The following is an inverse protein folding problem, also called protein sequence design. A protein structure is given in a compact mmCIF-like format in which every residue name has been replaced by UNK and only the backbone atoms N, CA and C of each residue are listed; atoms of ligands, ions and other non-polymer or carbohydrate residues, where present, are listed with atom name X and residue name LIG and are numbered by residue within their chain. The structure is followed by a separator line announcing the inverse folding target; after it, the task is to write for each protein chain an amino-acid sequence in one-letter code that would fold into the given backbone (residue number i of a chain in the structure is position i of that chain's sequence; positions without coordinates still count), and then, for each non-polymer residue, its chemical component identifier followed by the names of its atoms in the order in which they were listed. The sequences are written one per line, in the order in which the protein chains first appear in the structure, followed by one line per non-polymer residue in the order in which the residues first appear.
data_IF_893828477896
#
_entry.id   IF_893828477896
#
_cell.length_a   1.000
_cell.length_b   1.000
_cell.length_c   1.000
_cell.angle_alpha   90.00
_cell.angle_beta   90.00
_cell.angle_gamma   90.00
#
_symmetry.space_group_name_H-M   'P 1'
#
loop_
_entity.id
_entity.type
_entity.pdbx_description
1 polymer ?
#
# COMPACT_ATOMS: atom_id res chain seq x y z
N UNK A 1 -1.11 7.04 16.37
CA UNK A 1 -1.43 6.02 15.65
C UNK A 1 -1.15 6.50 14.24
N UNK A 2 -1.10 5.46 13.22
CA UNK A 2 -0.29 6.12 12.03
C UNK A 2 -1.31 6.46 11.25
N UNK A 3 -1.37 7.73 10.45
CA UNK A 3 -2.87 8.22 9.52
C UNK A 3 -2.65 7.78 8.83
N UNK A 4 -1.68 6.73 8.33
CA UNK A 4 -2.19 6.22 6.65
C UNK A 4 -2.82 5.01 7.42
N UNK A 5 -2.56 4.07 8.35
CA UNK A 5 -3.53 3.07 8.87
C UNK A 5 -5.00 3.64 9.03
N UNK A 6 -4.74 4.80 9.66
CA UNK A 6 -6.33 5.31 10.50
C UNK A 6 -7.40 5.35 8.99
N UNK A 7 -6.48 6.32 7.67
CA UNK A 7 -7.11 6.36 6.28
C UNK A 7 -7.61 5.06 5.56
N UNK A 8 -6.87 4.27 6.01
CA UNK A 8 -7.06 2.56 5.11
C UNK A 8 -8.16 1.80 5.51
N UNK A 9 -8.62 2.08 7.39
CA UNK A 9 -9.20 1.19 7.73
C UNK A 9 -10.91 1.83 8.11
N UNK A 10 -11.01 3.34 7.41
CA UNK A 10 -11.57 4.03 7.60
C UNK A 10 -13.02 3.23 6.32
N UNK A 11 -14.27 3.30 7.10
CA UNK A 11 -15.07 2.60 6.46
C UNK A 11 -15.88 3.46 5.47
N UNK A 12 -16.27 3.04 4.26
CA UNK A 12 -16.87 3.33 3.55
C UNK A 12 -18.41 2.93 2.91
N UNK A 13 -19.57 3.65 3.32
CA UNK A 13 -20.72 2.60 2.78
C UNK A 13 -20.70 2.73 1.17
N UNK A 14 -20.90 1.88 0.52
CA UNK A 14 -21.40 1.61 -0.99
C UNK A 14 -22.35 0.91 -1.48
N UNK A 15 -22.92 0.96 -2.20
CA UNK A 15 -24.27 0.13 -3.03
C UNK A 15 -23.33 -0.21 -4.11
N UNK A 16 -23.82 -1.67 -3.87
CA UNK A 16 -23.52 -2.44 -5.02
C UNK A 16 -24.69 -3.01 -5.52
N UNK A 17 -24.65 -3.61 -6.77
CA UNK A 17 -25.57 -3.98 -7.62
C UNK A 17 -24.60 -5.73 -7.92
N UNK A 18 -24.88 -6.70 -7.74
CA UNK A 18 -24.28 -8.06 -7.18
C UNK A 18 -24.82 -9.01 -8.09
N UNK A 19 -24.62 -9.52 -10.08
CA UNK A 19 -25.28 -10.33 -10.42
C UNK A 19 -25.43 -11.20 -10.09
N UNK A 20 -24.16 -11.87 -10.00
CA UNK A 20 -24.26 -13.48 -9.41
C UNK A 20 -24.33 -13.24 -7.72
N UNK A 21 -25.15 -13.07 -6.98
CA UNK A 21 -26.05 -13.32 -6.04
C UNK A 21 -28.04 -12.33 -6.21
N UNK A 22 -27.68 -11.76 -7.64
CA UNK A 22 -28.87 -11.10 -7.51
C UNK A 22 -29.47 -10.01 -6.57
N UNK A 23 -28.72 -9.31 -6.05
CA UNK A 23 -29.10 -8.07 -4.82
C UNK A 23 -28.42 -7.32 -5.22
N UNK A 24 -28.99 -5.94 -4.86
CA UNK A 24 -28.33 -4.97 -4.64
C UNK A 24 -28.04 -4.90 -3.04
N UNK A 25 -26.60 -4.92 -2.66
CA UNK A 25 -26.39 -5.11 -1.25
C UNK A 25 -25.50 -3.32 -0.99
N UNK A 26 -26.26 -3.07 0.42
CA UNK A 26 -25.37 -1.71 0.91
C UNK A 26 -23.89 -2.32 1.69
N UNK A 27 -22.57 -2.19 1.07
CA UNK A 27 -21.74 -2.65 2.32
C UNK A 27 -21.31 -1.50 2.75
N UNK A 28 -20.86 -1.76 4.35
CA UNK A 28 -19.81 -0.90 4.92
C UNK A 28 -18.69 -1.78 5.15
N UNK A 29 -17.99 -1.62 4.08
CA UNK A 29 -15.94 -2.23 3.90
C UNK A 29 -14.93 -0.75 4.20
N UNK A 30 -13.88 -0.99 4.73
CA UNK A 30 -12.64 -0.27 4.81
C UNK A 30 -12.35 -0.43 3.25
N UNK A 31 -11.71 1.00 3.36
CA UNK A 31 -11.15 1.28 2.36
C UNK A 31 -10.08 0.73 1.63
N UNK A 32 -9.13 -0.16 2.61
CA UNK A 32 -8.38 -1.12 2.42
C UNK A 32 -8.40 -2.67 1.53
N UNK A 33 -10.02 -2.77 2.01
CA UNK A 33 -10.79 -3.91 1.11
C UNK A 33 -11.17 -3.75 -0.26
N UNK A 34 -11.47 -2.19 -0.52
CA UNK A 34 -11.74 -2.29 -1.98
C UNK A 34 -10.51 -1.74 -2.69
N UNK A 35 -9.91 -1.09 -2.36
CA UNK A 35 -8.23 -1.59 -2.60
C UNK A 35 -7.24 -2.92 -3.13
N UNK A 36 -7.27 -3.62 -1.87
CA UNK A 36 -6.97 -5.13 -1.95
C UNK A 36 -7.87 -5.98 -3.46
N UNK A 37 -9.56 -5.81 -3.50
CA UNK A 37 -10.09 -6.20 -4.58
C UNK A 37 -9.27 -5.61 -5.74
N UNK A 38 -9.60 -4.35 -6.02
CA UNK A 38 -8.83 -3.70 -7.44
C UNK A 38 -7.44 -4.03 -7.67
N UNK A 39 -6.35 -4.43 -6.65
CA UNK A 39 -5.13 -4.72 -6.96
C UNK A 39 -4.83 -6.18 -7.35
N UNK A 40 -5.61 -6.98 -6.30
CA UNK A 40 -5.57 -8.56 -6.95
C UNK A 40 -6.44 -9.18 -7.98
N UNK A 41 -7.92 -8.29 -8.65
CA UNK A 41 -8.24 -8.53 -9.84
C UNK A 41 -7.20 -8.17 -11.17
N UNK A 42 -6.64 -7.00 -11.10
CA UNK A 42 -5.88 -6.62 -11.72
C UNK A 42 -4.42 -6.96 -12.13
N UNK A 43 -3.91 -7.93 -10.95
CA UNK A 43 -2.92 -8.76 -10.96
C UNK A 43 -3.15 -9.94 -11.80
N UNK A 44 -4.37 -10.31 -11.74
CA UNK A 44 -4.96 -11.49 -11.70
C UNK A 44 -4.87 -12.59 -10.95
N UNK A 45 -4.19 -12.60 -9.10
CA UNK A 45 -3.59 -13.18 -8.41
C UNK A 45 -4.59 -14.49 -7.97
N UNK A 46 -5.17 -15.10 -8.20
CA UNK A 46 -6.15 -16.27 -7.65
C UNK A 46 -6.00 -16.43 -6.74
N UNK A 47 -5.04 -16.88 -5.95
CA UNK A 47 -4.34 -16.97 -4.25
C UNK A 47 -4.73 -16.19 -3.50
N UNK A 48 -4.18 -15.03 -3.55
CA UNK A 48 -4.65 -13.42 -2.70
C UNK A 48 -6.23 -12.93 -2.91
N UNK A 49 -6.92 -13.61 -4.04
CA UNK A 49 -8.54 -13.70 -4.33
C UNK A 49 -8.96 -14.45 -3.55
N UNK A 50 -8.88 -15.71 -2.89
CA UNK A 50 -9.32 -16.87 -2.08
C UNK A 50 -9.46 -15.98 -0.45
N UNK A 51 -8.14 -15.50 -0.09
CA UNK A 51 -8.41 -14.72 1.07
C UNK A 51 -9.44 -12.99 0.90
N UNK A 52 -9.39 -12.44 0.22
CA UNK A 52 -10.23 -11.51 -0.07
C UNK A 52 -11.63 -11.60 -0.23
N UNK A 53 -11.64 -13.01 -0.87
CA UNK A 53 -12.99 -13.90 -1.03
C UNK A 53 -14.00 -13.89 0.31
N UNK A 54 -13.08 -14.64 1.05
CA UNK A 54 -13.69 -14.98 2.73
C UNK A 54 -13.72 -13.36 3.18
N UNK A 55 -13.14 -12.59 3.04
CA UNK A 55 -13.27 -11.37 3.82
C UNK A 55 -14.15 -10.43 3.28
N UNK A 56 -14.83 -10.39 1.95
CA UNK A 56 -16.25 -10.21 1.22
C UNK A 56 -17.46 -10.75 2.19
N UNK A 57 -17.10 -12.26 1.79
CA UNK A 57 -18.06 -13.29 3.08
C UNK A 57 -18.68 -12.58 3.87
N UNK A 58 -18.05 -12.19 4.89
CA UNK A 58 -17.55 -11.58 6.13
C UNK A 58 -18.51 -10.82 5.54
N UNK A 59 -18.41 -9.55 5.33
CA UNK A 59 -19.07 -8.35 4.80
C UNK A 59 -20.37 -8.16 4.50
N UNK A 60 -20.68 -9.02 3.51
CA UNK A 60 -21.46 -9.52 3.35
C UNK A 60 -22.57 -10.27 3.84
N UNK A 61 -21.84 -11.14 4.75
CA UNK A 61 -22.97 -11.64 6.08
C UNK A 61 -23.15 -10.43 6.73
N UNK A 62 -22.65 -9.32 7.30
CA UNK A 62 -22.61 -8.92 8.32
C UNK A 62 -23.49 -7.80 7.77
N UNK A 63 -24.11 -7.51 6.29
CA UNK A 63 -25.17 -6.78 5.54
C UNK A 63 -26.22 -7.72 5.45
N UNK A 64 -26.43 -9.11 6.20
CA UNK A 64 -27.73 -10.19 5.90
C UNK A 64 -27.62 -10.66 4.97
N UNK A 65 -26.58 -10.43 4.01
CA UNK A 65 -26.07 -11.68 2.95
C UNK A 65 -25.36 -12.83 2.74
N UNK A 66 -25.90 -13.93 3.31
CA UNK A 66 -25.38 -15.20 3.56
C UNK A 66 -25.10 -15.81 1.86
N UNK A 67 -23.67 -15.91 1.72
CA UNK A 67 -23.46 -16.54 0.41
C UNK A 67 -22.25 -17.52 0.33
N UNK A 68 -21.94 -18.24 -0.45
CA UNK A 68 -21.22 -19.47 -0.72
C UNK A 68 -19.53 -18.68 -0.91
N UNK A 69 -18.50 -19.18 -0.95
CA UNK A 69 -17.27 -18.94 -0.89
C UNK A 69 -17.26 -18.68 -2.74
N UNK A 70 -17.88 -19.35 -3.51
CA UNK A 70 -17.07 -19.48 -4.79
C UNK A 70 -18.35 -18.00 -5.56
N UNK A 71 -19.17 -17.98 -4.90
CA UNK A 71 -20.24 -16.39 -4.96
C UNK A 71 -19.49 -15.18 -4.64
N UNK A 72 -18.85 -15.25 -3.28
CA UNK A 72 -18.36 -14.10 -2.93
C UNK A 72 -16.77 -13.68 -3.95
N UNK A 73 -16.40 -14.92 -4.78
CA UNK A 73 -15.17 -15.21 -5.74
C UNK A 73 -15.75 -14.05 -7.07
N UNK A 74 -17.19 -15.07 -7.45
CA UNK A 74 -17.57 -13.68 -8.53
C UNK A 74 -18.17 -12.24 -7.86
N UNK A 75 -18.65 -11.91 -7.08
CA UNK A 75 -19.05 -10.67 -6.48
C UNK A 75 -17.75 -9.74 -6.41
N UNK A 76 -16.32 -10.68 -6.05
CA UNK A 76 -15.11 -9.43 -6.29
C UNK A 76 -14.95 -8.98 -7.83
N UNK A 77 -15.29 -9.52 -8.62
CA UNK A 77 -14.79 -9.38 -10.23
C UNK A 77 -16.25 -8.40 -10.76
N UNK A 78 -17.38 -8.36 -9.90
CA UNK A 78 -18.40 -7.07 -10.15
C UNK A 78 -18.33 -6.13 -9.48
N UNK A 79 -17.49 -6.11 -8.12
CA UNK A 79 -16.90 -5.21 -6.94
C UNK A 79 -15.72 -3.96 -8.02
N UNK A 80 -14.71 -5.06 -8.60
CA UNK A 80 -14.13 -4.03 -9.22
C UNK A 80 -14.20 -3.53 -10.54
N UNK A 81 -15.49 -4.13 -11.54
CA UNK A 81 -15.56 -3.48 -12.60
C UNK A 81 -16.38 -2.48 -12.22
N UNK A 82 -17.25 -2.50 -11.30
CA UNK A 82 -18.13 -0.88 -10.65
C UNK A 82 -16.66 -0.02 -9.74
N UNK A 83 -15.91 -0.38 -9.65
CA UNK A 83 -15.08 0.35 -8.53
C UNK A 83 -13.55 1.19 -9.59
N UNK A 84 -13.16 0.48 -10.58
CA UNK A 84 -11.63 0.50 -10.88
C UNK A 84 -11.49 1.59 -11.39
N UNK A 85 -12.21 2.16 -12.40
CA UNK A 85 -12.33 3.11 -13.23
C UNK A 85 -12.21 4.66 -11.97
N UNK A 86 -13.09 4.57 -11.05
CA UNK A 86 -13.67 5.92 -10.21
C UNK A 86 -12.53 5.99 -8.70
N UNK A 87 -12.79 4.38 -8.36
CA UNK A 87 -12.23 4.86 -6.58
C UNK A 87 -11.04 4.54 -6.50
N UNK A 88 -10.39 3.63 -7.15
CA UNK A 88 -8.83 3.23 -7.22
C UNK A 88 -8.23 4.82 -8.11
N UNK A 89 -8.55 5.41 -8.67
CA UNK A 89 -8.35 6.49 -9.63
C UNK A 89 -7.85 7.56 -8.76
N UNK A 90 -9.56 7.64 -7.94
CA UNK A 90 -10.18 9.02 -7.12
C UNK A 90 -8.92 8.35 -5.89
N UNK A 91 -8.55 7.60 -4.90
CA UNK A 91 -7.75 7.61 -4.32
C UNK A 91 -5.86 7.68 -4.27
N UNK A 92 -5.96 7.28 -5.96
CA UNK A 92 -4.63 7.25 -6.20
C UNK A 92 -3.71 8.40 -5.61
N UNK A 93 -3.16 9.78 -5.75
CA UNK A 93 -2.94 10.94 -5.09
C UNK A 93 -2.96 10.82 -3.45
N UNK A 94 -3.98 10.36 -2.96
CA UNK A 94 -3.63 10.13 -1.74
C UNK A 94 -3.09 9.33 -1.05
N UNK A 95 -2.74 8.45 -1.59
CA UNK A 95 -2.07 6.68 -1.17
C UNK A 95 -0.68 6.94 -1.87
N UNK A 96 -0.45 7.97 -2.64
CA UNK A 96 0.95 8.50 -3.13
C UNK A 96 1.55 9.74 -2.36
N UNK A 97 0.82 10.52 -1.47
CA UNK A 97 1.09 11.23 -0.42
C UNK A 97 1.35 10.81 0.69
N UNK A 98 0.75 9.61 1.05
CA UNK A 98 0.79 8.34 2.53
C UNK A 98 2.41 8.24 2.16
N UNK A 99 2.63 7.40 1.28
CA UNK A 99 3.85 6.59 0.61
C UNK A 99 5.20 7.87 1.06
N UNK A 100 4.97 8.69 0.12
CA UNK A 100 6.08 9.66 0.19
C UNK A 100 6.00 10.34 1.26
N UNK A 101 5.04 10.40 2.30
CA UNK A 101 5.41 10.17 3.76
C UNK A 101 6.56 9.26 4.64
N UNK A 102 5.88 8.12 3.98
CA UNK A 102 6.69 6.93 4.47
C UNK A 102 7.96 6.97 4.18
N UNK A 103 8.58 7.41 2.67
CA UNK A 103 9.64 7.58 2.50
C UNK A 103 10.69 8.35 3.02
N UNK A 104 9.89 9.38 3.29
CA UNK A 104 10.88 10.76 3.55
C UNK A 104 10.65 10.31 5.17
N UNK A 105 9.91 9.64 5.94
CA UNK A 105 10.27 9.28 7.37
C UNK A 105 11.51 8.20 7.29
N UNK A 106 11.48 6.87 6.52
CA UNK A 106 12.48 6.08 6.00
C UNK A 106 13.81 6.64 6.14
N UNK A 107 14.05 7.80 5.42
CA UNK A 107 14.80 8.84 4.87
C UNK A 107 15.54 9.19 6.18
N UNK A 108 14.29 10.09 6.84
CA UNK A 108 14.82 11.19 8.00
C UNK A 108 15.64 10.32 9.33
N UNK A 109 14.70 8.71 9.35
CA UNK A 109 15.23 8.10 10.43
C UNK A 109 16.37 7.34 10.08
N UNK A 110 16.78 7.33 8.93
CA UNK A 110 17.97 6.29 8.56
C UNK A 110 19.37 7.43 8.21
N UNK A 111 19.29 8.90 7.92
CA UNK A 111 20.27 9.78 7.87
C UNK A 111 21.11 10.07 8.28
N UNK A 112 21.07 10.16 10.01
CA UNK A 112 21.88 9.82 10.72
C UNK A 112 23.08 8.81 10.72
N UNK A 113 22.62 7.24 10.32
CA UNK A 113 23.64 6.35 10.51
C UNK A 113 24.42 6.27 9.13
N UNK A 114 23.65 7.03 8.00
CA UNK A 114 24.37 7.11 6.52
C UNK A 114 25.59 8.47 6.71
N UNK A 115 25.30 9.42 7.63
CA UNK A 115 25.86 10.70 7.74
C UNK A 115 27.41 9.72 8.36
N UNK A 116 27.09 8.98 9.51
CA UNK A 116 27.98 8.37 10.50
C UNK A 116 29.03 7.59 9.64
N UNK A 117 28.20 6.60 8.47
CA UNK A 117 29.17 5.44 8.31
C UNK A 117 29.95 6.17 6.28
N UNK A 118 29.09 7.06 6.20
CA UNK A 118 29.38 7.53 4.56
C UNK A 118 30.89 8.32 4.53
N UNK A 119 32.22 7.37 3.76
CA UNK A 119 33.65 7.76 3.77
C UNK A 119 33.42 7.91 2.50
N UNK A 120 33.63 9.31 2.15
CA UNK A 120 34.11 9.67 0.50
C UNK A 120 35.70 8.83 0.50
N UNK A 121 36.25 8.38 -0.79
CA UNK A 121 37.18 7.55 -0.94
C UNK A 121 38.00 8.62 -1.60
N UNK A 122 38.99 9.52 -1.10
CA UNK A 122 39.70 10.51 -2.29
C UNK A 122 40.67 9.93 -3.65
N UNK A 123 40.56 10.78 -5.00
CA UNK A 123 40.67 10.32 -6.15
C UNK A 123 39.86 10.94 -7.00
N UNK A 124 40.78 10.63 -8.40
CA UNK A 124 39.72 11.44 -10.19
C UNK A 124 38.43 11.13 -9.86
N UNK A 125 38.23 10.11 -9.54
CA UNK A 125 36.91 9.21 -9.39
C UNK A 125 36.25 9.18 -8.38
N UNK A 126 34.60 9.46 -8.50
CA UNK A 126 33.57 9.47 -6.86
C UNK A 126 33.80 8.24 -5.93
N UNK A 127 34.75 7.77 -5.51
CA UNK A 127 34.37 6.57 -5.18
C UNK A 127 33.79 6.81 -3.59
N UNK A 128 33.35 5.81 -3.08
CA UNK A 128 33.02 6.22 -1.32
C UNK A 128 32.54 4.34 -1.09
N UNK A 129 32.86 4.63 0.62
CA UNK A 129 32.48 3.45 1.68
C UNK A 129 31.69 3.75 2.69
N UNK A 130 31.09 2.83 2.98
CA UNK A 130 30.39 2.89 4.76
C UNK A 130 31.15 2.14 5.48
N UNK A 131 31.27 2.81 6.58
CA UNK A 131 31.39 2.26 7.81
C UNK A 131 30.76 1.58 8.73
N UNK A 132 30.64 -0.24 8.35
CA UNK A 132 29.62 -0.95 9.07
C UNK A 132 29.37 -1.17 10.65
N UNK A 133 28.95 -1.50 10.88
CA UNK A 133 28.87 -1.15 12.56
C UNK A 133 29.40 -2.06 13.04
N UNK A 134 30.15 -2.29 13.78
CA UNK A 134 31.17 -3.69 14.35
C UNK A 134 30.60 -5.05 14.85
N UNK A 135 29.37 -4.70 15.46
CA UNK A 135 28.43 -6.14 15.33
C UNK A 135 27.85 -6.84 14.40
N UNK A 136 28.06 -6.12 13.02
CA UNK A 136 27.55 -6.54 11.60
C UNK A 136 29.05 -7.54 11.25
N UNK A 137 29.24 -8.57 11.23
CA UNK A 137 30.07 -9.08 11.29
C UNK A 137 29.77 -10.16 9.92
N UNK A 138 28.15 -10.22 9.59
CA UNK A 138 27.51 -11.61 8.69
C UNK A 138 27.74 -10.76 7.18
N UNK A 139 28.31 -11.31 6.85
CA UNK A 139 28.52 -11.13 5.36
C UNK A 139 27.54 -10.54 4.37
N UNK A 140 26.18 -11.31 4.70
CA UNK A 140 25.00 -10.71 3.85
C UNK A 140 24.33 -9.52 4.80
N UNK A 141 24.19 -9.44 5.96
CA UNK A 141 23.78 -8.08 6.70
C UNK A 141 24.72 -6.63 6.09
N UNK A 142 26.18 -7.32 5.99
CA UNK A 142 27.18 -6.44 5.03
C UNK A 142 26.46 -5.67 3.94
N UNK A 143 26.31 -6.75 3.18
CA UNK A 143 24.95 -6.09 1.40
C UNK A 143 23.87 -5.75 2.05
N UNK A 144 23.24 -6.41 2.83
CA UNK A 144 21.83 -5.89 3.22
C UNK A 144 22.26 -4.06 3.53
N UNK A 145 23.20 -4.18 4.40
CA UNK A 145 23.45 -2.42 5.23
C UNK A 145 23.96 -1.37 3.93
N UNK A 146 24.67 -2.22 2.78
CA UNK A 146 25.28 -1.33 1.94
C UNK A 146 24.41 -1.15 1.02
N UNK A 147 23.49 -1.73 0.52
CA UNK A 147 22.40 -1.72 -0.70
C UNK A 147 21.43 -0.33 0.23
N UNK A 148 21.26 -0.56 2.13
CA UNK A 148 20.26 0.21 2.64
C UNK A 148 20.81 1.49 2.57
N UNK A 149 22.33 1.76 2.85
CA UNK A 149 22.48 3.07 3.35
C UNK A 149 23.02 3.82 0.94
N UNK A 150 23.10 3.10 0.61
CA UNK A 150 22.90 3.65 -1.15
C UNK A 150 21.76 4.05 -1.35
N UNK A 151 20.72 3.33 -0.98
CA UNK A 151 19.13 3.92 -1.01
C UNK A 151 18.77 5.38 -0.44
N UNK A 152 19.16 5.59 0.72
CA UNK A 152 19.54 6.51 1.85
C UNK A 152 20.25 7.69 0.79
N UNK A 153 21.66 7.69 -0.01
CA UNK A 153 22.44 8.03 -0.86
C UNK A 153 21.48 8.49 -1.69
N UNK A 154 20.74 8.01 -2.73
CA UNK A 154 19.84 8.76 -3.58
C UNK A 154 19.03 9.27 -3.14
N UNK A 155 18.30 9.29 -1.99
CA UNK A 155 17.21 9.87 -1.64
C UNK A 155 15.73 9.89 -2.18
N UNK A 156 14.79 10.07 -1.86
CA UNK A 156 13.34 10.07 -2.49
C UNK A 156 13.29 10.83 -3.49
N UNK A 157 12.93 10.54 -4.87
CA UNK A 157 12.69 10.94 -6.09
C UNK A 157 11.80 12.21 -5.58
N UNK A 158 11.45 12.07 -5.09
CA UNK A 158 9.68 13.57 -4.82
C UNK A 158 9.81 14.25 -3.25
N UNK A 159 10.28 15.52 -3.77
CA UNK A 159 9.78 16.37 -2.25
C UNK A 159 8.89 16.07 -1.72
N UNK A 160 8.57 16.28 -0.29
CA UNK A 160 7.45 15.83 0.32
C UNK A 160 6.01 17.27 -0.32
N UNK A 161 4.64 16.38 -0.46
CA UNK A 161 3.77 16.93 -1.29
C UNK A 161 2.27 16.96 -0.27
N UNK A 162 1.54 17.20 -0.80
CA UNK A 162 -0.47 17.21 0.17
C UNK A 162 -0.80 17.51 -0.84
N UNK A 163 -1.80 16.74 -1.10
CA UNK A 163 -2.89 16.49 -1.98
C UNK A 163 -3.96 17.59 -1.65
N UNK A 164 -5.22 17.88 -2.53
CA UNK A 164 -5.89 18.89 -1.92
C UNK A 164 -6.92 18.28 -1.17
N UNK A 165 -7.67 19.09 -0.26
CA UNK A 165 -9.17 18.14 0.31
C UNK A 165 -9.69 17.79 -0.91
N UNK A 166 -9.60 18.26 -1.88
CA UNK A 166 -11.10 18.22 -2.52
C UNK A 166 -11.35 17.08 -3.37
N UNK A 167 -9.99 16.38 -3.56
CA UNK A 167 -9.72 14.77 -3.89
C UNK A 167 -9.18 13.85 -2.84
N UNK A 168 -10.04 14.40 -1.36
CA UNK A 168 -9.78 13.20 -0.25
C UNK A 168 -11.26 13.45 0.00
N UNK A 169 -11.95 14.08 0.08
CA UNK A 169 -13.66 14.30 0.55
C UNK A 169 -14.37 13.18 -0.21
N UNK A 170 -14.46 12.82 -1.16
CA UNK A 170 -15.91 12.13 -1.75
C UNK A 170 -16.09 10.37 -1.07
N UNK A 171 -15.23 9.70 -0.76
CA UNK A 171 -15.32 8.47 -0.04
C UNK A 171 -14.19 8.78 0.96
#
# INVERSE_FOLDING_TARGET
MSTFTDWLNTEATVEFWLPSINRQVELRVPRYMLLKIDGNISKHNFLRSVDVANELQGHLSKAGVHVELFQAMLAQQEIYDIIHDDFSAYHASTIAEFLNGLYWGIQNYLNPEYSRSFTPEGGDLPRYSFQYPTALEDPYAKTCYWNLMNHVHSGPIFEPFTVTRHLKGKY
#
